data_IF_987941446424
#
_entry.id   IF_987941446424
#
_cell.length_a   1.000
_cell.length_b   1.000
_cell.length_c   1.000
_cell.angle_alpha   90.00
_cell.angle_beta   90.00
_cell.angle_gamma   90.00
#
_symmetry.space_group_name_H-M   'P 1'
#
loop_
_entity.id
_entity.type
_entity.pdbx_description
1 polymer ?
#
# COMPACT_ATOMS: atom_id res chain seq x y z
N UNK A 1 -17.96 -15.60 3.22
CA UNK A 1 -18.09 -14.61 3.60
C UNK A 1 -18.60 -14.26 3.21
N UNK A 2 -18.75 -13.50 3.47
CA UNK A 2 -18.63 -12.41 3.24
C UNK A 2 -18.30 -11.47 3.74
N UNK A 3 -17.40 -10.92 3.64
CA UNK A 3 -17.43 -10.04 3.71
C UNK A 3 -18.24 -8.49 4.43
N UNK A 4 -18.42 -8.71 5.29
CA UNK A 4 -19.20 -7.96 6.31
C UNK A 4 -19.17 -6.70 5.39
N UNK A 5 -19.24 -5.82 4.98
CA UNK A 5 -19.27 -4.83 4.44
C UNK A 5 -20.21 -3.70 5.29
N UNK A 6 -20.47 -2.84 6.29
CA UNK A 6 -21.21 -1.72 6.70
C UNK A 6 -22.04 -1.51 5.17
N UNK A 7 -23.07 -1.35 5.13
CA UNK A 7 -24.27 -0.97 4.54
C UNK A 7 -23.87 0.72 4.20
N UNK A 8 -22.80 0.68 2.96
CA UNK A 8 -21.63 1.62 2.18
C UNK A 8 -22.46 1.71 0.99
N UNK A 9 -23.42 3.47 0.70
CA UNK A 9 -23.71 3.57 -0.26
C UNK A 9 -22.42 4.12 -1.28
N UNK A 10 -22.35 2.92 -2.28
CA UNK A 10 -20.96 3.89 -2.91
C UNK A 10 -21.34 4.58 -4.13
N UNK A 11 -22.54 5.19 -4.19
CA UNK A 11 -23.13 6.38 -5.23
C UNK A 11 -22.19 7.24 -4.59
N UNK A 12 -22.10 7.50 -3.40
CA UNK A 12 -21.28 8.40 -1.50
C UNK A 12 -20.44 8.89 -1.27
N UNK A 13 -19.09 8.08 -2.34
CA UNK A 13 -18.10 7.90 -2.60
C UNK A 13 -17.41 8.56 -3.57
N UNK A 14 -16.01 8.99 -3.18
CA UNK A 14 -15.78 9.73 -4.15
C UNK A 14 -14.29 8.75 -4.76
N UNK A 15 -13.93 9.06 -6.17
CA UNK A 15 -12.96 8.00 -6.40
C UNK A 15 -12.08 8.69 -6.45
N UNK A 16 -10.66 8.17 -5.96
CA UNK A 16 -9.08 8.48 -6.08
C UNK A 16 -8.47 7.83 -7.30
N UNK A 17 -8.38 9.15 -8.16
CA UNK A 17 -7.50 9.04 -9.32
C UNK A 17 -6.27 9.03 -9.40
N UNK A 18 -5.36 8.29 -10.15
CA UNK A 18 -3.73 7.94 -9.89
C UNK A 18 -3.32 9.03 -10.63
N UNK A 19 -2.35 8.94 -10.37
CA UNK A 19 -1.31 10.18 -10.77
C UNK A 19 -1.68 10.66 -12.41
N UNK A 20 -1.88 9.54 -13.36
CA UNK A 20 -1.78 9.57 -14.50
C UNK A 20 -3.35 9.84 -15.09
N UNK A 21 -4.69 9.95 -13.95
CA UNK A 21 -5.81 10.69 -14.24
C UNK A 21 -6.50 9.34 -14.56
N UNK A 22 -5.99 8.19 -14.19
CA UNK A 22 -7.09 6.84 -14.22
C UNK A 22 -7.73 6.68 -13.65
N UNK A 23 -8.21 5.90 -12.82
CA UNK A 23 -9.00 5.61 -11.93
C UNK A 23 -9.11 4.08 -11.22
N UNK A 24 -8.01 3.84 -11.94
CA UNK A 24 -7.80 1.58 -11.63
C UNK A 24 -6.19 1.57 -11.20
N UNK A 25 -6.76 1.37 -9.68
CA UNK A 25 -5.10 0.86 -8.81
C UNK A 25 -4.97 -0.30 -8.84
N UNK A 26 -3.43 -1.01 -9.02
CA UNK A 26 -3.07 -2.66 -8.87
C UNK A 26 -2.87 -2.39 -7.78
N UNK A 27 -3.43 -3.99 -7.37
CA UNK A 27 -2.39 -3.90 -5.83
C UNK A 27 -0.75 -5.22 -5.87
N UNK A 28 -0.05 -4.43 -5.16
CA UNK A 28 1.63 -4.97 -5.05
C UNK A 28 2.15 -5.34 -3.51
N UNK A 29 2.79 -5.72 -3.68
CA UNK A 29 3.65 -5.51 -2.63
C UNK A 29 5.03 -5.00 -2.54
N UNK A 30 5.43 -3.89 -1.42
CA UNK A 30 6.28 -3.57 -1.27
C UNK A 30 7.12 -4.04 0.04
N UNK A 31 8.46 -4.24 -0.45
CA UNK A 31 9.26 -5.08 0.69
C UNK A 31 10.06 -4.23 1.69
N UNK A 32 10.38 -4.04 2.21
CA UNK A 32 10.81 -3.33 3.63
C UNK A 32 11.92 -4.38 3.93
N UNK A 33 13.20 -3.71 4.46
CA UNK A 33 13.99 -4.99 4.91
C UNK A 33 14.34 -4.07 6.31
N UNK A 34 14.65 -5.36 7.26
CA UNK A 34 15.23 -4.69 8.48
C UNK A 34 16.34 -5.48 9.04
N UNK A 35 17.10 -4.89 10.16
CA UNK A 35 18.17 -5.34 10.50
C UNK A 35 17.72 -6.48 11.51
N UNK A 36 19.34 -7.47 11.25
CA UNK A 36 18.86 -8.71 11.47
C UNK A 36 19.19 -8.08 13.50
N UNK A 37 19.73 -7.01 13.66
CA UNK A 37 20.51 -6.57 14.87
C UNK A 37 19.38 -5.86 15.98
N UNK A 38 18.50 -5.49 14.94
CA UNK A 38 16.72 -5.07 15.50
C UNK A 38 15.81 -6.30 16.26
N UNK A 39 16.06 -7.36 14.87
CA UNK A 39 15.00 -8.42 15.39
C UNK A 39 15.56 -9.39 16.54
N UNK A 40 16.89 -9.48 16.40
CA UNK A 40 17.43 -10.39 17.41
C UNK A 40 17.99 -11.60 16.23
N UNK A 41 17.86 -12.13 15.12
CA UNK A 41 17.96 -12.90 14.11
C UNK A 41 19.18 -13.24 13.59
N UNK A 42 19.70 -14.17 12.88
CA UNK A 42 20.84 -14.60 12.23
C UNK A 42 20.66 -13.72 10.79
N UNK A 43 19.85 -13.30 10.22
CA UNK A 43 19.83 -12.84 8.88
C UNK A 43 18.98 -11.47 9.04
N UNK A 44 18.78 -10.63 8.38
CA UNK A 44 18.11 -9.67 8.47
C UNK A 44 16.22 -9.94 7.42
N UNK A 45 16.15 -9.46 8.20
CA UNK A 45 14.16 -9.58 7.77
C UNK A 45 13.75 -8.95 6.73
N UNK A 46 12.43 -9.60 6.16
CA UNK A 46 11.88 -8.91 4.90
C UNK A 46 10.55 -8.96 5.47
N UNK A 47 10.01 -7.79 5.26
CA UNK A 47 8.66 -7.42 6.16
C UNK A 47 7.52 -6.92 4.49
N UNK A 48 6.99 -7.58 3.88
CA UNK A 48 5.77 -7.29 3.06
C UNK A 48 4.77 -6.16 3.68
N UNK A 49 4.53 -5.82 2.47
CA UNK A 49 3.60 -4.67 2.86
C UNK A 49 2.90 -4.58 1.65
N UNK A 50 1.70 -5.03 1.99
CA UNK A 50 0.36 -4.55 0.64
C UNK A 50 0.12 -3.17 0.19
N UNK A 51 0.43 -2.61 -0.60
CA UNK A 51 0.18 -1.24 -1.34
C UNK A 51 -0.90 -1.35 -2.97
N UNK A 52 -1.07 -0.01 -3.25
CA UNK A 52 -2.21 -0.16 -4.23
C UNK A 52 -1.02 0.48 -5.07
N UNK A 53 -0.47 0.56 -6.09
CA UNK A 53 -0.20 1.38 -6.92
C UNK A 53 -0.41 1.49 -7.88
N UNK A 54 0.25 2.42 -9.11
CA UNK A 54 -0.56 3.72 -10.65
C UNK A 54 -0.09 2.15 -11.24
N UNK A 55 -0.60 1.54 -12.71
CA UNK A 55 0.41 0.77 -13.07
C UNK A 55 0.92 1.18 -14.21
N UNK A 56 0.61 2.53 -14.39
CA UNK A 56 1.45 3.10 -15.15
C UNK A 56 2.75 4.10 -14.85
N UNK A 57 2.70 4.01 -13.81
CA UNK A 57 3.40 5.54 -13.16
C UNK A 57 4.99 4.20 -12.29
N UNK A 58 3.68 3.63 -11.87
CA UNK A 58 4.82 2.63 -10.67
C UNK A 58 4.07 3.29 -9.00
N UNK A 59 3.65 4.40 -8.97
CA UNK A 59 3.51 5.52 -7.67
C UNK A 59 2.57 4.57 -7.09
N UNK A 60 3.18 4.94 -5.44
CA UNK A 60 2.18 3.85 -4.68
C UNK A 60 0.98 5.13 -4.07
N UNK A 61 -0.22 4.63 -4.32
CA UNK A 61 -1.11 5.11 -2.97
C UNK A 61 -0.71 5.66 -1.83
N UNK A 62 -0.28 6.44 -1.60
CA UNK A 62 0.58 6.77 0.07
C UNK A 62 -0.43 6.91 1.05
N UNK A 63 -1.51 7.12 1.06
CA UNK A 63 -2.60 6.86 1.82
C UNK A 63 -2.77 5.34 2.31
N UNK A 64 -2.40 4.06 2.09
CA UNK A 64 -2.84 2.83 2.12
C UNK A 64 -1.46 2.78 2.61
N UNK A 65 -0.32 3.50 2.75
CA UNK A 65 0.99 2.91 3.80
C UNK A 65 0.36 3.22 5.08
N UNK A 66 1.25 2.46 6.05
CA UNK A 66 1.23 3.10 7.20
C UNK A 66 2.05 4.29 7.28
N UNK A 67 1.51 5.05 8.48
CA UNK A 67 1.76 6.23 8.45
C UNK A 67 3.39 6.43 8.24
N UNK A 68 4.22 5.53 9.08
CA UNK A 68 5.58 5.78 9.39
C UNK A 68 6.34 5.49 7.67
N UNK A 69 5.52 5.07 6.91
CA UNK A 69 6.42 5.08 5.04
C UNK A 69 5.93 5.36 4.38
N UNK A 70 4.94 6.85 4.58
CA UNK A 70 4.52 8.05 4.08
C UNK A 70 5.61 8.74 3.15
N UNK A 71 5.23 8.73 2.03
CA UNK A 71 6.34 10.20 1.95
C UNK A 71 7.68 9.78 1.99
N UNK A 72 7.87 8.49 2.42
CA UNK A 72 9.83 8.21 2.41
C UNK A 72 10.33 8.04 0.94
N UNK A 73 11.51 8.41 0.91
CA UNK A 73 12.47 8.55 -0.27
C UNK A 73 13.44 7.48 -0.08
N UNK A 74 13.54 6.52 -0.95
CA UNK A 74 14.39 5.30 -0.42
C UNK A 74 14.67 5.15 -2.18
#
# INVERSE_FOLDING_TARGET
MNQQQPNIDLTKTTAIETPNGGKIWQQGVMLRKISKFIIGADEDGIIPIPVFFDPETGEVLQDTLPKELRNIEE
#
